data_IF_870949109721
#
_entry.id   IF_870949109721
#
_cell.length_a   1.000
_cell.length_b   1.000
_cell.length_c   1.000
_cell.angle_alpha   90.00
_cell.angle_beta   90.00
_cell.angle_gamma   90.00
#
_symmetry.space_group_name_H-M   'P 1'
#
loop_
_entity.id
_entity.type
_entity.pdbx_description
1 polymer ?
#
# COMPACT_ATOMS: atom_id res chain seq x y z
N UNK A 1 -0.24 -0.27 -20.01
CA UNK A 1 -0.68 -1.64 -19.66
C UNK A 1 -1.04 -1.42 -17.57
N UNK A 2 -2.35 -0.91 -17.68
CA UNK A 2 -2.93 -1.61 -16.15
C UNK A 2 -2.94 -2.37 -15.90
N UNK A 3 -1.31 -2.76 -14.86
CA UNK A 3 -1.57 -4.11 -14.19
C UNK A 3 -2.55 -3.72 -12.72
N UNK A 4 -3.67 -4.80 -13.24
CA UNK A 4 -4.46 -5.43 -12.35
C UNK A 4 -3.95 -5.81 -11.17
N UNK A 5 -3.95 -5.39 -10.39
CA UNK A 5 -3.53 -5.89 -8.48
C UNK A 5 -4.31 -6.82 -8.70
N UNK A 6 -3.65 -7.75 -7.85
CA UNK A 6 -3.94 -9.09 -7.30
C UNK A 6 -5.01 -9.00 -5.99
N UNK A 7 -5.38 -9.89 -5.67
CA UNK A 7 -6.56 -9.91 -4.50
C UNK A 7 -6.29 -9.31 -3.39
N UNK A 8 -4.95 -10.11 -2.97
CA UNK A 8 -3.81 -9.89 -1.69
C UNK A 8 -3.58 -8.85 -1.88
N UNK A 9 -2.68 -7.94 -2.96
CA UNK A 9 -2.10 -6.66 -2.92
C UNK A 9 -3.68 -5.63 -2.87
N UNK A 10 -4.79 -5.35 -3.27
CA UNK A 10 -5.83 -4.65 -2.68
C UNK A 10 -6.11 -4.97 -1.41
N UNK A 11 -6.35 -6.16 -1.14
CA UNK A 11 -6.53 -5.93 1.07
C UNK A 11 -5.72 -5.61 1.78
N UNK A 12 -4.24 -6.01 1.45
CA UNK A 12 -3.23 -5.55 2.11
C UNK A 12 -3.33 -3.80 1.98
N UNK A 13 -3.82 -3.24 0.46
CA UNK A 13 -3.87 -1.74 0.63
C UNK A 13 -4.96 -1.23 1.71
N UNK A 14 -5.95 -1.45 1.51
CA UNK A 14 -6.93 -1.71 2.48
C UNK A 14 -6.84 -1.86 3.75
N UNK A 15 -6.10 -2.77 4.61
CA UNK A 15 -5.64 -2.85 5.80
C UNK A 15 -4.34 -1.49 5.97
N UNK A 16 -3.33 -1.24 4.97
CA UNK A 16 -2.46 -0.30 5.01
C UNK A 16 -3.44 1.52 5.37
N UNK A 17 -4.33 1.77 4.56
CA UNK A 17 -5.01 2.40 4.87
C UNK A 17 -5.90 2.22 6.21
N UNK A 18 -6.56 1.68 6.25
CA UNK A 18 -7.67 2.01 7.73
C UNK A 18 -6.39 1.55 8.87
N UNK A 19 -5.14 1.36 9.33
CA UNK A 19 -3.97 1.83 10.04
C UNK A 19 -3.53 2.79 10.33
N UNK A 20 -3.62 3.99 8.95
CA UNK A 20 -2.88 5.13 9.35
C UNK A 20 -1.65 5.42 9.16
N UNK A 21 -1.28 6.72 8.47
CA UNK A 21 -0.07 6.81 8.52
C UNK A 21 0.73 6.63 9.91
N UNK A 22 1.81 6.67 10.17
CA UNK A 22 2.70 6.36 11.30
C UNK A 22 2.16 5.23 12.48
N UNK A 23 1.60 4.68 11.89
CA UNK A 23 1.55 3.09 13.15
C UNK A 23 2.67 2.00 12.04
N UNK A 24 2.78 0.98 13.12
CA UNK A 24 3.33 -0.05 12.80
C UNK A 24 2.69 -0.69 11.57
N UNK A 25 3.49 -0.46 10.39
CA UNK A 25 2.87 -1.26 9.35
C UNK A 25 2.74 -2.65 9.27
N UNK A 26 1.58 -3.67 8.98
CA UNK A 26 1.84 -5.07 9.15
C UNK A 26 3.11 -5.58 8.53
N UNK A 27 3.17 -6.84 8.59
CA UNK A 27 3.87 -7.57 7.73
C UNK A 27 3.48 -8.18 6.32
N UNK A 28 3.83 -7.31 5.12
CA UNK A 28 3.58 -7.71 3.72
C UNK A 28 4.27 -8.45 3.41
N UNK A 29 3.37 -9.56 2.66
CA UNK A 29 4.45 -10.62 1.67
C UNK A 29 4.83 -10.03 0.96
N UNK A 30 6.10 -10.28 0.74
CA UNK A 30 7.39 -9.92 -0.49
C UNK A 30 6.59 -9.10 -1.89
N UNK A 31 5.81 -10.57 -2.28
CA UNK A 31 5.46 -10.88 -3.37
C UNK A 31 4.22 -8.96 -3.48
N UNK A 32 3.20 -9.14 -2.87
CA UNK A 32 2.17 -8.22 -2.24
C UNK A 32 3.27 -6.57 -2.65
N UNK A 33 4.18 -6.55 -1.66
CA UNK A 33 5.28 -5.14 -1.06
C UNK A 33 6.02 -4.65 -2.02
N UNK A 34 6.27 -5.78 -3.44
CA UNK A 34 6.77 -5.52 -4.72
C UNK A 34 5.17 -5.20 -5.84
N UNK A 35 4.34 -5.61 -5.60
CA UNK A 35 3.56 -5.68 -6.14
C UNK A 35 2.69 -4.07 -6.30
N UNK A 36 2.71 -3.64 -5.00
CA UNK A 36 2.14 -1.99 -4.61
C UNK A 36 3.21 -0.89 -4.64
N UNK A 37 4.48 -0.92 -4.57
CA UNK A 37 5.50 -0.51 -5.11
C UNK A 37 5.47 -0.01 -6.49
N UNK A 38 5.48 -1.29 -7.19
CA UNK A 38 5.57 -1.25 -8.30
C UNK A 38 4.54 -0.58 -9.84
N UNK A 39 3.16 -0.29 -8.33
CA UNK A 39 2.45 0.17 -9.13
C UNK A 39 2.15 1.97 -8.44
N UNK A 40 3.48 2.20 -7.43
CA UNK A 40 3.16 3.70 -7.03
C UNK A 40 2.57 3.89 -5.85
N UNK A 41 1.95 2.78 -5.28
CA UNK A 41 0.18 3.26 -3.79
C UNK A 41 1.16 2.84 -2.40
N UNK A 42 2.02 2.35 -2.50
CA UNK A 42 2.99 2.21 -1.69
C UNK A 42 4.33 2.93 -1.57
N UNK A 43 5.26 3.26 -0.26
CA UNK A 43 6.20 3.63 -0.48
C UNK A 43 6.80 2.91 0.66
N UNK A 44 8.17 2.93 0.75
CA UNK A 44 9.26 1.72 1.69
C UNK A 44 8.60 3.48 3.26
N UNK A 45 8.84 2.62 4.33
CA UNK A 45 8.68 3.41 5.33
C UNK A 45 10.33 3.68 6.09
N UNK A 46 10.81 4.85 6.18
CA UNK A 46 12.10 5.47 6.85
C UNK A 46 11.86 4.52 8.02
N UNK A 47 11.39 4.28 8.78
CA UNK A 47 11.67 4.22 10.22
C UNK A 47 11.40 2.13 10.22
N UNK A 48 12.12 1.28 9.53
CA UNK A 48 11.78 -0.06 9.42
C UNK A 48 11.89 -1.13 8.27
N UNK A 49 11.11 -2.23 8.55
CA UNK A 49 10.79 -3.33 7.59
C UNK A 49 9.14 -2.96 7.47
N UNK A 50 8.29 -2.39 6.61
CA UNK A 50 7.60 -1.72 5.93
C UNK A 50 7.18 -1.28 4.96
N UNK A 51 6.14 -0.55 4.63
CA UNK A 51 5.86 -0.01 3.61
C UNK A 51 4.32 1.01 4.10
N UNK A 52 4.00 2.21 3.42
CA UNK A 52 3.24 3.10 3.93
C UNK A 52 2.27 3.18 2.51
N UNK A 53 1.00 3.58 2.95
CA UNK A 53 0.25 3.94 2.04
C UNK A 53 0.65 5.34 1.22
N UNK A 54 0.62 5.52 0.00
CA UNK A 54 0.75 6.75 -0.69
C UNK A 54 -0.44 7.57 -1.13
N UNK A 55 -0.35 9.04 -1.20
CA UNK A 55 -1.68 9.53 -1.43
C UNK A 55 -2.11 8.93 -2.99
N UNK A 56 -1.72 7.99 -4.35
CA UNK A 56 -2.03 7.52 -5.08
C UNK A 56 -2.84 6.15 -4.56
N UNK A 57 -1.80 5.65 -3.55
CA UNK A 57 -2.96 4.38 -3.20
C UNK A 57 -4.41 4.57 -2.25
N UNK A 58 -4.38 5.79 -1.52
CA UNK A 58 -5.54 6.41 -0.50
C UNK A 58 -6.60 6.85 -2.00
N UNK A 59 -6.28 6.91 -3.44
CA UNK A 59 -6.52 7.88 -4.32
C UNK A 59 -7.35 6.31 -5.16
N UNK A 60 -6.36 5.03 -5.03
CA UNK A 60 -6.85 4.24 -6.01
C UNK A 60 -7.91 3.20 -4.45
N UNK A 61 -7.98 3.49 -3.83
CA UNK A 61 -9.06 2.74 -2.74
C UNK A 61 -10.44 4.14 -2.88
N UNK A 62 -10.48 4.78 -2.62
CA UNK A 62 -11.77 5.58 -2.17
C UNK A 62 -11.60 6.94 -3.24
N UNK A 63 -10.76 7.48 -4.33
CA UNK A 63 -10.82 8.04 -4.98
C UNK A 63 -10.22 9.88 -5.00
N UNK A 64 -10.01 9.85 -3.26
CA UNK A 64 -9.64 10.90 -2.76
C UNK A 64 -8.24 10.85 -1.65
N UNK A 65 -7.31 11.76 -2.29
CA UNK A 65 -6.42 12.02 -0.86
C UNK A 65 -6.70 13.25 0.11
N UNK A 66 -7.04 13.25 1.21
CA UNK A 66 -7.07 13.42 2.14
C UNK A 66 -6.07 13.64 3.15
#
# INVERSE_FOLDING_TARGET
MTKSLSAGAIDTLRQLNDIGTGQAAPAVEPVVEKELLGAGLVAKTGKGAGVEITCDGRKYLSGDCD
#
